data_IF_622370039034
#
_entry.id   IF_622370039034
#
_cell.length_a   1.000
_cell.length_b   1.000
_cell.length_c   1.000
_cell.angle_alpha   90.00
_cell.angle_beta   90.00
_cell.angle_gamma   90.00
#
_symmetry.space_group_name_H-M   'P 1'
#
loop_
_entity.id
_entity.type
_entity.pdbx_description
1 polymer ?
#
# COMPACT_ATOMS: atom_id res chain seq x y z
N UNK A 1 3.23 -42.72 -11.22
CA UNK A 1 2.25 -41.71 -11.38
C UNK A 1 2.36 -40.55 -10.75
N UNK A 2 2.09 -39.03 -10.83
CA UNK A 2 2.33 -37.91 -9.80
C UNK A 2 1.30 -38.27 -8.65
N UNK A 3 2.11 -38.24 -7.08
CA UNK A 3 0.86 -38.26 -6.02
C UNK A 3 0.11 -37.78 -5.62
N UNK A 4 0.55 -36.48 -6.55
CA UNK A 4 -0.97 -35.66 -6.50
C UNK A 4 -2.23 -36.21 -7.32
N UNK A 5 -2.36 -37.42 -8.08
CA UNK A 5 -3.37 -37.84 -8.46
C UNK A 5 -4.18 -38.59 -7.54
N UNK A 6 -3.46 -38.68 -6.61
CA UNK A 6 -3.91 -39.22 -5.27
C UNK A 6 -5.19 -38.51 -4.63
N UNK A 7 -4.99 -37.29 -4.40
CA UNK A 7 -5.49 -36.50 -3.90
C UNK A 7 -6.57 -36.16 -4.62
N UNK A 8 -8.16 -35.91 -4.02
CA UNK A 8 -9.17 -35.95 -4.76
C UNK A 8 -9.21 -34.37 -5.57
N UNK A 9 -8.96 -33.21 -5.38
CA UNK A 9 -8.23 -32.44 -6.09
C UNK A 9 -8.07 -32.57 -7.37
N UNK A 10 -7.06 -33.50 -7.62
CA UNK A 10 -6.53 -34.20 -8.93
C UNK A 10 -7.37 -35.03 -9.85
N UNK A 11 -9.00 -35.78 -8.85
CA UNK A 11 -9.06 -36.75 -9.38
C UNK A 11 -10.06 -36.18 -11.17
N UNK A 12 -10.04 -35.04 -11.14
CA UNK A 12 -10.74 -34.55 -12.37
C UNK A 12 -9.52 -34.45 -14.16
N UNK A 13 -10.41 -34.74 -15.12
CA UNK A 13 -9.21 -35.03 -16.66
C UNK A 13 -7.93 -33.54 -16.80
N UNK A 14 -8.52 -32.72 -16.21
CA UNK A 14 -8.02 -31.12 -16.46
C UNK A 14 -7.04 -30.98 -15.39
N UNK A 15 -6.94 -31.46 -14.45
CA UNK A 15 -6.21 -31.75 -13.10
C UNK A 15 -5.37 -32.71 -13.13
N UNK A 16 -5.43 -33.56 -13.72
CA UNK A 16 -4.79 -34.88 -13.85
C UNK A 16 -3.97 -34.43 -15.03
N UNK A 17 -4.24 -34.14 -16.05
CA UNK A 17 -3.06 -33.87 -17.22
C UNK A 17 -2.26 -32.61 -16.62
N UNK A 18 -2.30 -31.90 -15.64
CA UNK A 18 -1.09 -31.25 -15.05
C UNK A 18 -0.18 -31.74 -13.90
N UNK A 19 -0.93 -32.78 -13.36
CA UNK A 19 -0.75 -33.23 -12.06
C UNK A 19 1.18 -33.50 -12.19
N UNK A 20 1.60 -33.53 -13.99
CA UNK A 20 3.40 -34.04 -13.51
C UNK A 20 3.95 -32.26 -13.46
N UNK A 21 3.36 -31.77 -14.26
CA UNK A 21 4.07 -30.01 -14.24
C UNK A 21 3.91 -29.66 -12.21
N UNK A 22 2.96 -30.14 -12.07
CA UNK A 22 2.78 -29.24 -10.57
C UNK A 22 3.80 -30.35 -9.77
N UNK A 23 3.25 -31.62 -9.65
CA UNK A 23 4.41 -32.43 -8.66
C UNK A 23 6.29 -31.68 -9.08
N UNK A 24 6.62 -31.59 -10.27
CA UNK A 24 7.90 -31.31 -10.54
C UNK A 24 8.27 -29.61 -10.17
N UNK A 25 7.14 -28.70 -9.84
CA UNK A 25 7.61 -27.83 -9.21
C UNK A 25 7.19 -28.17 -7.84
N UNK A 26 6.95 -29.05 -6.95
CA UNK A 26 6.82 -29.28 -5.82
C UNK A 26 8.49 -29.89 -5.18
N UNK A 27 8.64 -31.10 -6.39
CA UNK A 27 9.80 -31.31 -6.13
C UNK A 27 11.03 -30.82 -5.88
N UNK A 28 10.77 -29.85 -6.87
CA UNK A 28 12.19 -28.31 -7.08
C UNK A 28 11.95 -27.91 -5.77
N UNK A 29 11.15 -27.39 -5.27
CA UNK A 29 10.93 -26.41 -4.10
C UNK A 29 11.07 -27.35 -2.61
N UNK A 30 10.68 -28.44 -2.66
CA UNK A 30 11.41 -29.15 -1.41
C UNK A 30 12.95 -29.69 -1.28
N UNK A 31 13.41 -29.75 -3.12
CA UNK A 31 15.25 -29.81 -2.85
C UNK A 31 15.79 -28.45 -2.64
N UNK A 32 14.92 -27.25 -2.49
CA UNK A 32 15.32 -26.16 -2.26
C UNK A 32 16.67 -25.99 -1.11
N UNK A 33 17.68 -25.87 -1.03
CA UNK A 33 18.02 -25.25 0.31
C UNK A 33 17.30 -24.56 1.18
N UNK A 34 17.33 -24.22 2.52
CA UNK A 34 16.89 -23.23 3.30
C UNK A 34 17.29 -22.02 3.27
N UNK A 35 18.38 -21.20 2.84
CA UNK A 35 18.82 -20.41 2.12
C UNK A 35 18.36 -19.34 1.00
N UNK A 36 17.73 -20.62 0.26
CA UNK A 36 17.42 -20.24 -1.05
C UNK A 36 15.63 -19.77 -0.61
N UNK A 37 14.76 -20.45 0.31
CA UNK A 37 13.40 -19.82 0.04
C UNK A 37 13.73 -18.85 0.63
N UNK A 38 12.30 -18.42 0.06
CA UNK A 38 11.53 -17.16 0.04
C UNK A 38 11.31 -16.86 1.47
N UNK A 39 11.57 -15.34 2.16
CA UNK A 39 10.91 -14.73 3.60
C UNK A 39 10.10 -15.07 3.78
N UNK A 40 9.61 -15.43 5.08
CA UNK A 40 8.07 -15.93 5.74
C UNK A 40 7.26 -14.46 5.46
N UNK A 41 8.46 -13.31 5.98
CA UNK A 41 7.52 -12.46 5.88
C UNK A 41 7.24 -11.35 4.68
N UNK A 42 7.09 -12.29 3.69
CA UNK A 42 6.69 -11.87 2.49
C UNK A 42 8.68 -10.27 1.87
N UNK A 43 8.22 -10.09 0.71
CA UNK A 43 9.37 -8.94 0.46
C UNK A 43 9.08 -7.61 1.35
N UNK A 44 9.71 -6.94 1.88
CA UNK A 44 9.48 -5.62 2.65
C UNK A 44 8.35 -4.76 1.21
N UNK A 45 7.17 -4.14 1.42
CA UNK A 45 6.48 -3.98 1.02
C UNK A 45 6.62 -2.24 1.04
N UNK A 46 7.21 -0.98 0.24
CA UNK A 46 6.92 0.13 -0.03
C UNK A 46 5.81 0.63 0.49
N UNK A 47 4.67 -0.11 0.93
CA UNK A 47 3.36 -0.03 1.16
C UNK A 47 3.26 0.13 3.01
N UNK A 48 2.63 1.11 3.03
CA UNK A 48 2.04 1.70 4.87
C UNK A 48 1.82 0.50 5.43
N UNK A 49 2.33 0.30 6.78
CA UNK A 49 1.50 -0.80 7.41
C UNK A 49 -0.16 -0.18 7.54
N UNK A 50 -0.71 -1.38 8.06
CA UNK A 50 -2.11 -1.42 8.10
C UNK A 50 -2.60 0.14 9.06
N UNK A 51 -3.55 1.22 8.72
CA UNK A 51 -3.48 2.28 9.47
C UNK A 51 -3.95 2.04 10.83
N UNK A 52 -4.54 1.08 11.79
CA UNK A 52 -4.33 0.42 12.88
C UNK A 52 -3.25 0.29 13.90
N UNK A 53 -2.27 0.00 12.53
CA UNK A 53 -0.84 -0.28 13.45
C UNK A 53 0.00 0.95 13.97
N UNK A 54 -0.16 2.26 12.98
CA UNK A 54 0.12 3.37 13.00
C UNK A 54 0.46 4.13 14.46
N UNK A 55 -0.90 3.98 15.22
CA UNK A 55 -0.72 4.41 16.41
C UNK A 55 0.69 3.66 17.10
N UNK A 56 0.40 2.69 17.10
CA UNK A 56 1.90 1.76 18.13
C UNK A 56 3.18 1.99 17.46
N UNK A 57 3.25 1.98 16.35
CA UNK A 57 4.82 1.95 15.32
C UNK A 57 5.50 3.54 15.15
N UNK A 58 4.59 3.96 14.67
CA UNK A 58 4.79 5.73 14.56
C UNK A 58 3.79 6.81 14.87
N UNK A 59 3.38 7.21 16.44
CA UNK A 59 2.25 7.93 16.59
C UNK A 59 2.11 9.02 15.72
N UNK A 60 3.21 9.97 15.33
CA UNK A 60 3.45 10.83 14.26
C UNK A 60 2.71 11.02 13.10
N UNK A 61 3.00 9.95 12.61
CA UNK A 61 2.59 9.78 11.41
C UNK A 61 1.12 9.20 11.45
N UNK A 62 0.41 8.68 12.55
CA UNK A 62 -1.04 8.65 12.54
C UNK A 62 -1.50 9.64 12.95
N UNK A 63 -0.74 10.86 13.68
CA UNK A 63 -1.35 11.95 14.20
C UNK A 63 -1.22 12.88 12.36
N UNK A 64 -0.34 12.61 11.73
CA UNK A 64 -0.45 13.29 10.19
C UNK A 64 -1.46 12.72 9.88
N UNK A 65 -1.78 11.45 9.45
CA UNK A 65 -2.66 11.18 8.72
C UNK A 65 -4.22 11.14 9.06
N UNK A 66 -4.22 11.66 10.79
CA UNK A 66 -5.43 12.17 11.15
C UNK A 66 -6.05 13.53 10.70
N UNK A 67 -5.32 14.55 11.22
CA UNK A 67 -4.92 15.74 10.87
C UNK A 67 -5.09 16.06 8.79
N UNK A 68 -4.29 15.36 8.18
CA UNK A 68 -5.05 15.26 7.06
C UNK A 68 -5.97 14.52 6.03
N UNK A 69 -6.61 13.74 6.82
CA UNK A 69 -7.58 13.27 6.81
C UNK A 69 -9.17 14.30 6.56
N UNK A 70 -8.68 14.64 8.05
CA UNK A 70 -9.93 16.30 8.04
C UNK A 70 -9.89 17.17 7.14
N UNK A 71 -8.65 17.42 6.44
CA UNK A 71 -8.37 18.40 5.56
C UNK A 71 -8.92 18.04 4.14
N UNK A 72 -8.83 16.72 3.64
CA UNK A 72 -9.45 15.99 2.32
C UNK A 72 -11.35 15.93 2.80
N UNK A 73 -11.38 15.84 3.81
CA UNK A 73 -12.76 16.40 4.08
C UNK A 73 -13.32 17.56 3.97
N UNK A 74 -12.55 18.58 4.55
CA UNK A 74 -13.19 20.02 4.46
C UNK A 74 -12.97 20.22 2.94
N UNK A 75 -11.78 19.94 1.91
CA UNK A 75 -11.87 19.88 0.87
C UNK A 75 -13.15 18.98 0.37
N UNK A 76 -13.47 18.19 0.37
CA UNK A 76 -14.43 17.41 -0.64
C UNK A 76 -16.10 17.94 -0.06
N UNK A 77 -15.98 18.67 0.71
CA UNK A 77 -17.54 19.40 1.53
C UNK A 77 -17.63 20.59 0.58
N UNK A 78 -16.14 21.43 0.61
CA UNK A 78 -16.39 22.70 -0.06
C UNK A 78 -16.75 22.84 -1.26
N UNK A 79 -15.79 21.54 -2.56
CA UNK A 79 -16.28 21.33 -3.74
C UNK A 79 -16.96 20.23 -4.45
N UNK A 80 -18.05 19.71 -2.88
CA UNK A 80 -19.04 18.81 -3.55
C UNK A 80 -18.66 17.77 -4.35
N UNK A 81 -17.53 17.35 -4.23
CA UNK A 81 -17.02 15.73 -4.58
C UNK A 81 -16.53 14.84 -3.69
N UNK A 82 -16.45 13.61 -3.87
CA UNK A 82 -15.84 12.85 -3.36
C UNK A 82 -14.27 12.99 -2.65
N UNK A 83 -14.20 12.56 -1.54
CA UNK A 83 -12.48 12.90 -0.90
C UNK A 83 -11.69 11.88 -1.62
N UNK A 84 -12.45 11.00 -2.14
CA UNK A 84 -11.09 9.54 -3.18
C UNK A 84 -11.18 10.62 -4.75
N UNK A 85 -12.35 11.52 -5.04
CA UNK A 85 -11.62 12.22 -6.60
C UNK A 85 -10.91 13.16 -6.35
N UNK A 86 -10.49 13.78 -5.16
CA UNK A 86 -9.55 15.05 -5.10
C UNK A 86 -8.25 14.24 -4.78
N UNK A 87 -8.33 13.05 -3.53
CA UNK A 87 -6.94 12.28 -3.45
C UNK A 87 -7.41 11.02 -3.50
N UNK A 88 -6.43 9.70 -3.76
CA UNK A 88 -6.41 8.55 -3.67
C UNK A 88 -5.78 7.84 -2.21
N UNK A 89 -6.88 7.66 -1.24
CA UNK A 89 -6.47 7.15 -0.07
C UNK A 89 -5.02 6.13 -0.10
N UNK A 90 -4.68 5.64 -0.83
CA UNK A 90 -3.31 5.11 -0.40
C UNK A 90 -2.30 6.02 -0.75
N UNK A 91 -2.21 7.07 -1.79
CA UNK A 91 -1.83 7.93 -1.91
C UNK A 91 -1.43 9.28 -0.64
N UNK A 92 -2.53 9.17 -0.43
CA UNK A 92 -2.62 9.93 1.01
C UNK A 92 -1.91 9.58 2.43
N UNK A 93 -1.98 7.93 2.18
CA UNK A 93 -1.16 7.39 3.44
C UNK A 93 -0.29 6.87 3.04
N UNK A 94 0.59 7.16 2.13
CA UNK A 94 1.86 7.35 1.65
C UNK A 94 2.67 8.55 1.71
N UNK A 95 1.76 9.73 1.43
CA UNK A 95 2.29 10.90 1.76
C UNK A 95 2.33 11.02 3.40
N UNK A 96 1.89 10.33 4.32
CA UNK A 96 1.45 10.24 6.11
C UNK A 96 2.57 9.26 6.48
N UNK A 97 3.10 8.83 5.46
CA UNK A 97 4.18 7.15 6.01
C UNK A 97 5.50 8.19 6.04
N UNK A 98 5.67 7.79 4.49
CA UNK A 98 6.97 8.65 4.18
C UNK A 98 6.89 10.64 3.61
N UNK A 99 6.96 10.77 4.49
CA UNK A 99 6.56 12.71 4.52
C UNK A 99 7.99 13.26 3.71
N UNK A 100 7.44 14.30 2.65
CA UNK A 100 9.02 15.10 2.70
C UNK A 100 9.79 15.66 3.24
N UNK A 101 10.92 15.51 3.30
CA UNK A 101 11.93 16.22 4.33
C UNK A 101 11.22 17.75 5.10
N UNK A 102 10.21 18.62 4.00
CA UNK A 102 9.57 19.49 4.70
C UNK A 102 8.26 19.25 4.45
N UNK A 103 7.54 20.11 5.52
CA UNK A 103 6.08 20.00 5.31
C UNK A 103 5.27 21.07 4.90
N UNK A 104 5.86 21.84 3.85
CA UNK A 104 5.30 23.22 2.82
C UNK A 104 4.61 22.39 2.00
N UNK A 105 3.82 23.34 1.17
CA UNK A 105 3.02 23.24 0.09
C UNK A 105 3.83 23.06 -1.31
N UNK A 106 4.94 23.07 -1.30
CA UNK A 106 6.14 22.99 -3.03
C UNK A 106 6.42 21.61 -2.36
N UNK A 107 6.90 21.00 -1.69
CA UNK A 107 7.46 19.44 -1.50
C UNK A 107 6.16 18.55 -1.31
N UNK A 108 5.36 18.93 -0.79
CA UNK A 108 3.83 18.32 -0.91
C UNK A 108 3.41 18.34 -2.12
N UNK A 109 2.97 18.88 -2.72
CA UNK A 109 2.80 19.13 -4.43
C UNK A 109 3.83 18.33 -5.12
N UNK A 110 4.87 18.38 -5.03
CA UNK A 110 5.85 17.62 -5.92
C UNK A 110 5.45 15.89 -5.21
N UNK A 111 5.66 15.81 -3.98
CA UNK A 111 5.09 14.43 -3.86
C UNK A 111 4.21 13.87 -4.13
N UNK A 112 2.82 14.14 -4.14
CA UNK A 112 1.91 14.50 -4.73
C UNK A 112 1.62 13.51 -6.52
N UNK A 113 2.50 14.95 -6.89
CA UNK A 113 2.37 14.26 -8.52
C UNK A 113 3.40 13.23 -8.60
N UNK A 114 4.71 12.89 -7.87
CA UNK A 114 5.34 11.38 -8.16
C UNK A 114 5.00 10.66 -7.80
N UNK A 115 3.66 10.64 -7.01
CA UNK A 115 2.72 9.38 -6.37
C UNK A 115 1.41 9.33 -7.48
N UNK A 116 1.21 10.24 -8.42
CA UNK A 116 0.38 10.61 -9.38
C UNK A 116 -0.97 10.79 -9.57
N UNK A 117 -0.75 11.51 -8.34
CA UNK A 117 -1.96 12.89 -8.49
C UNK A 117 -1.51 13.54 -9.58
N UNK A 118 -3.27 13.68 -10.31
CA UNK A 118 -2.76 14.82 -11.17
C UNK A 118 -2.62 16.19 -10.80
N UNK A 119 -2.29 17.17 -12.22
CA UNK A 119 -1.85 18.33 -11.73
C UNK A 119 -3.01 19.21 -10.63
N UNK A 120 -3.64 19.34 -11.20
CA UNK A 120 -5.18 19.68 -10.49
C UNK A 120 -5.18 19.59 -8.96
N UNK A 121 -5.15 17.95 -8.75
CA UNK A 121 -5.18 17.66 -7.87
C UNK A 121 -3.99 18.22 -6.52
N UNK A 122 -3.06 17.62 -7.30
CA UNK A 122 -1.77 18.49 -5.91
C UNK A 122 -1.44 19.69 -5.97
N UNK A 123 -2.10 21.04 -7.08
CA UNK A 123 -2.32 22.04 -6.17
C UNK A 123 -3.21 22.51 -5.47
N UNK A 124 -4.27 21.10 -5.64
CA UNK A 124 -5.38 22.47 -4.95
C UNK A 124 -5.45 21.59 -3.58
N UNK A 125 -4.50 20.57 -3.25
CA UNK A 125 -4.87 19.98 -1.96
C UNK A 125 -3.46 19.79 -1.33
N UNK A 126 -2.19 20.46 -2.02
CA UNK A 126 -0.78 20.46 -1.74
C UNK A 126 -1.09 21.70 -0.43
N UNK A 127 -1.18 22.51 -0.84
CA UNK A 127 -1.19 24.08 0.15
C UNK A 127 -1.80 23.68 1.40
N UNK A 128 -3.53 23.13 1.56
CA UNK A 128 -4.45 22.67 1.86
C UNK A 128 -3.58 21.81 3.02
N UNK A 129 -2.91 20.59 3.03
CA UNK A 129 -1.98 20.11 3.85
C UNK A 129 -0.90 20.43 4.53
N UNK A 130 -0.51 21.45 4.15
CA UNK A 130 0.95 22.53 4.29
C UNK A 130 0.15 23.71 5.21
N UNK A 131 -0.77 23.59 5.45
CA UNK A 131 -1.73 24.77 6.36
C UNK A 131 -2.14 24.18 7.34
N UNK A 132 -2.18 22.88 7.05
CA UNK A 132 -2.78 22.01 8.60
C UNK A 132 -1.44 22.16 9.06
N UNK A 133 -1.22 22.53 10.27
CA UNK A 133 -0.40 22.28 11.29
C UNK A 133 -0.87 20.77 11.92
N UNK A 134 0.28 20.12 11.48
CA UNK A 134 0.43 19.09 12.22
C UNK A 134 1.43 18.65 13.01
N UNK A 135 0.98 19.43 14.51
CA UNK A 135 1.58 19.50 15.51
C UNK A 135 3.08 18.10 15.86
N UNK A 136 3.93 18.53 15.57
CA UNK A 136 4.57 17.91 16.12
C UNK A 136 5.03 18.09 17.79
N UNK A 137 4.92 16.76 18.42
CA UNK A 137 5.73 16.45 19.78
C UNK A 137 7.41 15.92 19.75
#
# INVERSE_FOLDING_TARGET
MPALTDLPAFAGKGTRRRAVLWQQAIDRALALPEAQLPSIRGPRSDAPPPPRAWADRDPAAAARLAAARAVIAELSDDHHVPAENLLQPDLLRRLCWTPPQAWDAQSITAALLAGGARPWQAELVGPALAAAEVTPE
#
